data_IF_150517947127
#
_entry.id   IF_150517947127
#
_cell.length_a   1.000
_cell.length_b   1.000
_cell.length_c   1.000
_cell.angle_alpha   90.00
_cell.angle_beta   90.00
_cell.angle_gamma   90.00
#
_symmetry.space_group_name_H-M   'P 1'
#
loop_
_entity.id
_entity.type
_entity.pdbx_description
1 polymer ?
#
# COMPACT_ATOMS: atom_id res chain seq x y z
N UNK A 1 -37.20 -0.83 -48.22
CA UNK A 1 -37.75 -1.93 -47.82
C UNK A 1 -36.25 -2.41 -46.89
N UNK A 2 -36.49 -2.63 -45.49
CA UNK A 2 -35.41 -2.92 -44.43
C UNK A 2 -35.84 -4.52 -45.38
N UNK A 3 -34.05 -4.98 -44.65
CA UNK A 3 -34.21 -6.33 -45.65
C UNK A 3 -33.05 -6.85 -44.57
N UNK A 4 -33.11 -6.44 -43.51
CA UNK A 4 -32.08 -7.50 -42.12
C UNK A 4 -33.05 -7.76 -40.99
N UNK A 5 -32.82 -8.86 -40.29
CA UNK A 5 -33.95 -9.21 -39.35
C UNK A 5 -32.75 -10.06 -38.33
N UNK A 6 -32.71 -9.46 -37.14
CA UNK A 6 -32.32 -9.84 -35.96
C UNK A 6 -32.78 -11.50 -35.30
N UNK A 7 -31.70 -12.26 -34.60
CA UNK A 7 -32.13 -13.72 -33.80
C UNK A 7 -34.04 -13.33 -33.27
N UNK A 8 -34.77 -11.99 -33.27
CA UNK A 8 -35.49 -11.78 -31.99
C UNK A 8 -36.88 -11.74 -33.14
N UNK A 9 -36.14 -11.28 -34.42
CA UNK A 9 -37.03 -10.75 -35.72
C UNK A 9 -37.09 -9.22 -35.91
N UNK A 10 -36.62 -8.62 -35.31
CA UNK A 10 -36.57 -6.75 -35.79
C UNK A 10 -36.23 -6.62 -36.78
N UNK A 11 -36.74 -5.28 -37.59
CA UNK A 11 -36.42 -5.55 -38.78
C UNK A 11 -35.24 -4.01 -38.91
N UNK A 12 -33.73 -4.43 -39.68
CA UNK A 12 -32.85 -3.21 -40.22
C UNK A 12 -32.75 -2.74 -41.23
N UNK A 13 -32.78 -1.75 -41.83
CA UNK A 13 -32.55 -1.00 -42.86
C UNK A 13 -31.21 -1.56 -43.24
N UNK A 14 -30.27 -2.03 -42.89
CA UNK A 14 -28.45 -2.33 -43.33
C UNK A 14 -28.29 -3.34 -42.01
N UNK A 15 -27.23 -3.95 -42.59
CA UNK A 15 -26.52 -4.94 -41.23
C UNK A 15 -25.93 -4.16 -40.02
N UNK A 16 -24.85 -3.06 -40.80
CA UNK A 16 -24.75 -2.00 -40.00
C UNK A 16 -25.61 -1.55 -38.88
N UNK A 17 -27.18 -1.33 -38.90
CA UNK A 17 -27.87 -0.59 -38.01
C UNK A 17 -28.25 -1.29 -37.31
N UNK A 18 -28.19 -2.91 -37.28
CA UNK A 18 -28.55 -3.89 -36.92
C UNK A 18 -27.28 -3.77 -35.61
N UNK A 19 -26.32 -3.62 -36.26
CA UNK A 19 -24.95 -3.62 -35.54
C UNK A 19 -24.72 -3.29 -34.81
N UNK A 20 -25.52 -2.08 -34.63
CA UNK A 20 -25.04 -0.32 -33.89
C UNK A 20 -26.18 -0.94 -33.44
N UNK A 21 -27.40 -0.91 -33.16
CA UNK A 21 -28.23 -1.38 -32.49
C UNK A 21 -28.27 -2.18 -30.88
N UNK A 22 -27.13 -3.23 -31.51
CA UNK A 22 -26.78 -4.17 -30.42
C UNK A 22 -25.37 -3.91 -29.66
N UNK A 23 -24.71 -2.62 -30.10
CA UNK A 23 -23.50 -2.05 -29.38
C UNK A 23 -22.03 -2.57 -30.22
N UNK A 24 -22.24 -3.34 -31.72
CA UNK A 24 -20.81 -4.35 -31.53
C UNK A 24 -20.63 -3.55 -32.82
N UNK A 25 -19.09 -3.74 -33.35
CA UNK A 25 -18.51 -3.03 -34.44
C UNK A 25 -18.91 -4.28 -35.62
N UNK A 26 -19.11 -3.63 -36.50
CA UNK A 26 -19.82 -4.28 -37.89
C UNK A 26 -18.61 -5.59 -38.26
N UNK A 27 -17.90 -5.20 -38.55
CA UNK A 27 -16.36 -6.40 -38.98
C UNK A 27 -16.53 -7.47 -37.61
N UNK A 28 -16.70 -7.26 -36.52
CA UNK A 28 -16.90 -7.78 -35.36
C UNK A 28 -17.57 -9.05 -35.51
N UNK A 29 -18.75 -8.76 -35.93
CA UNK A 29 -20.34 -9.36 -36.28
C UNK A 29 -19.91 -10.09 -37.27
N UNK A 30 -19.48 -9.38 -38.46
CA UNK A 30 -18.89 -10.45 -39.75
C UNK A 30 -18.15 -11.63 -39.55
N UNK A 31 -16.74 -11.47 -38.72
CA UNK A 31 -15.59 -11.82 -38.25
C UNK A 31 -16.36 -12.86 -37.12
N UNK A 32 -16.96 -13.36 -36.14
CA UNK A 32 -18.42 -13.84 -35.85
C UNK A 32 -19.13 -15.26 -37.30
N UNK A 33 -19.56 -14.50 -37.40
CA UNK A 33 -20.27 -15.39 -38.39
C UNK A 33 -19.39 -15.81 -39.70
N UNK A 34 -18.34 -15.44 -40.21
CA UNK A 34 -17.24 -16.62 -40.67
C UNK A 34 -16.90 -17.30 -39.73
N UNK A 35 -16.72 -17.27 -38.40
CA UNK A 35 -15.98 -18.02 -37.40
C UNK A 35 -17.13 -19.27 -37.14
N UNK A 36 -18.00 -19.19 -37.90
CA UNK A 36 -19.26 -19.79 -37.27
C UNK A 36 -20.03 -19.84 -36.29
N UNK A 37 -20.04 -18.48 -35.70
CA UNK A 37 -21.21 -18.13 -34.81
C UNK A 37 -22.64 -18.28 -35.31
N UNK A 38 -23.93 -18.31 -34.40
CA UNK A 38 -24.77 -17.68 -34.51
C UNK A 38 -25.04 -16.32 -34.92
N UNK A 39 -26.53 -16.50 -35.47
CA UNK A 39 -27.07 -15.18 -35.53
C UNK A 39 -27.29 -13.97 -33.99
N UNK A 40 -27.38 -14.51 -33.20
CA UNK A 40 -27.99 -14.82 -31.93
C UNK A 40 -26.47 -14.61 -31.02
N UNK A 41 -25.17 -15.17 -31.05
CA UNK A 41 -24.29 -15.20 -30.80
C UNK A 41 -23.37 -14.11 -31.41
N UNK A 42 -23.32 -13.76 -32.60
CA UNK A 42 -22.91 -13.26 -32.99
C UNK A 42 -22.94 -11.44 -32.85
N UNK A 43 -24.39 -10.81 -32.76
CA UNK A 43 -24.90 -9.69 -31.74
C UNK A 43 -25.11 -9.96 -30.62
N UNK A 44 -24.78 -10.60 -29.94
CA UNK A 44 -24.84 -10.86 -28.32
C UNK A 44 -24.09 -10.85 -28.05
N UNK A 45 -22.54 -11.82 -28.25
CA UNK A 45 -21.19 -12.57 -27.39
C UNK A 45 -20.69 -10.90 -27.03
N UNK A 46 -20.25 -10.82 -25.94
CA UNK A 46 -19.21 -9.74 -25.25
C UNK A 46 -17.64 -10.16 -26.11
N UNK A 47 -17.28 -8.69 -26.49
CA UNK A 47 -16.49 -8.79 -27.15
C UNK A 47 -15.08 -9.29 -26.27
N UNK A 48 -14.26 -10.19 -26.64
CA UNK A 48 -12.94 -10.85 -26.42
C UNK A 48 -12.51 -9.97 -25.36
N UNK A 49 -11.70 -8.33 -26.11
CA UNK A 49 -11.13 -7.56 -25.46
C UNK A 49 -12.57 -6.57 -24.44
N UNK A 50 -13.31 -6.77 -24.06
CA UNK A 50 -14.16 -6.29 -23.08
C UNK A 50 -13.54 -6.48 -21.83
N UNK A 51 -14.29 -5.17 -20.43
CA UNK A 51 -13.70 -5.63 -19.47
C UNK A 51 -14.77 -5.04 -18.99
N UNK A 52 -14.40 -5.47 -17.12
CA UNK A 52 -15.46 -4.37 -16.05
C UNK A 52 -14.17 -4.16 -15.08
N UNK A 53 -14.66 -2.54 -14.70
CA UNK A 53 -13.87 -1.84 -13.56
C UNK A 53 -14.29 -3.51 -12.14
N UNK A 54 -13.73 -2.73 -10.76
CA UNK A 54 -13.83 -3.31 -9.81
C UNK A 54 -15.42 -2.45 -9.62
N UNK A 55 -15.59 -1.89 -9.96
CA UNK A 55 -17.63 -1.32 -9.71
C UNK A 55 -18.41 -2.18 -10.19
N UNK A 56 -18.26 -3.00 -11.32
CA UNK A 56 -19.09 -3.73 -11.74
C UNK A 56 -19.42 -2.69 -13.20
N UNK A 57 -18.47 -1.91 -13.81
CA UNK A 57 -19.32 -1.01 -14.81
C UNK A 57 -18.20 -1.80 -16.18
N UNK A 58 -19.72 -1.83 -17.22
CA UNK A 58 -18.71 -2.28 -18.56
C UNK A 58 -17.85 -1.53 -19.44
N UNK A 59 -16.74 -1.91 -20.26
CA UNK A 59 -16.10 -1.54 -21.21
C UNK A 59 -15.66 -2.04 -22.12
N UNK A 60 -15.36 -1.07 -23.63
CA UNK A 60 -15.79 -2.19 -24.93
C UNK A 60 -13.95 -2.76 -24.56
N UNK A 61 -12.94 -1.89 -23.91
CA UNK A 61 -11.84 -2.36 -24.04
C UNK A 61 -11.08 -2.12 -22.52
N UNK A 62 -10.09 -2.76 -22.28
CA UNK A 62 -9.46 -2.19 -20.76
C UNK A 62 -8.37 -1.15 -21.23
N UNK A 63 -7.93 -0.25 -22.51
CA UNK A 63 -7.48 0.96 -23.12
C UNK A 63 -8.66 2.01 -22.24
N UNK A 64 -10.02 1.96 -22.63
CA UNK A 64 -11.32 2.92 -22.47
C UNK A 64 -11.62 2.61 -20.79
N UNK A 65 -11.43 1.72 -20.01
CA UNK A 65 -11.11 1.41 -18.75
C UNK A 65 -10.21 2.40 -17.83
N UNK A 66 -8.91 2.08 -18.50
CA UNK A 66 -7.95 2.56 -17.92
C UNK A 66 -7.73 4.32 -18.39
N UNK A 67 -7.79 4.98 -19.57
CA UNK A 67 -8.58 6.29 -19.70
C UNK A 67 -9.51 6.84 -19.37
N UNK A 68 -10.67 6.29 -18.66
CA UNK A 68 -11.67 6.76 -17.71
C UNK A 68 -11.10 6.95 -16.87
N UNK A 69 -9.97 6.23 -15.63
CA UNK A 69 -9.81 6.80 -14.60
C UNK A 69 -8.37 7.69 -14.88
N UNK A 70 -8.01 8.23 -16.26
CA UNK A 70 -6.98 9.21 -16.18
C UNK A 70 -5.82 8.53 -15.86
N UNK A 71 -5.74 7.45 -16.46
CA UNK A 71 -4.70 6.42 -16.13
C UNK A 71 -3.74 6.21 -17.66
N UNK A 72 -2.45 6.41 -17.35
CA UNK A 72 -1.74 5.91 -18.94
C UNK A 72 -1.60 3.91 -18.66
N UNK A 73 -1.82 3.30 -20.07
CA UNK A 73 -2.39 1.98 -19.78
C UNK A 73 0.01 1.15 -19.20
N UNK A 74 0.23 1.70 -19.58
CA UNK A 74 1.89 1.09 -19.29
C UNK A 74 1.51 0.73 -17.29
N UNK A 75 1.06 2.36 -16.96
CA UNK A 75 0.95 2.04 -15.64
C UNK A 75 0.23 1.10 -15.16
N UNK A 76 -1.00 0.90 -15.44
CA UNK A 76 -2.24 0.19 -15.17
C UNK A 76 -1.87 -1.67 -15.29
N UNK A 77 -1.11 -1.59 -16.45
CA UNK A 77 -0.42 -3.34 -16.76
C UNK A 77 0.93 -3.54 -16.21
N UNK A 78 1.68 -2.04 -15.32
CA UNK A 78 2.92 -2.10 -14.50
C UNK A 78 2.30 -2.56 -12.79
N UNK A 79 1.35 -2.34 -12.99
CA UNK A 79 0.59 -2.39 -11.16
C UNK A 79 0.00 -4.08 -11.26
N UNK A 80 -0.41 -4.41 -12.29
CA UNK A 80 -0.90 -5.69 -12.04
C UNK A 80 -0.16 -6.77 -12.11
N UNK A 81 0.84 -6.54 -13.35
CA UNK A 81 2.51 -7.79 -13.32
C UNK A 81 2.88 -7.41 -11.39
N UNK A 82 2.92 -6.54 -10.86
CA UNK A 82 3.30 -5.93 -9.37
C UNK A 82 2.41 -6.76 -8.33
N UNK A 83 1.35 -7.44 -8.58
CA UNK A 83 0.46 -8.00 -8.20
C UNK A 83 -0.90 -7.13 -7.50
N UNK A 84 -0.75 -5.90 -7.90
CA UNK A 84 -1.58 -4.58 -7.26
C UNK A 84 -3.51 -5.55 -7.41
N UNK A 85 -4.09 -5.34 -7.17
CA UNK A 85 -5.92 -5.61 -7.13
C UNK A 85 -6.35 -4.88 -8.09
N UNK A 86 -7.61 -4.42 -9.14
CA UNK A 86 -7.80 -4.12 -9.87
C UNK A 86 -8.38 -3.02 -9.25
N UNK A 87 -8.89 -2.64 -8.03
CA UNK A 87 -8.95 -1.29 -7.76
C UNK A 87 -7.99 -0.55 -7.38
N UNK A 88 -6.84 -1.27 -6.68
CA UNK A 88 -5.69 -0.30 -6.39
C UNK A 88 -5.30 -0.09 -7.31
N UNK A 89 -5.20 -0.36 -8.70
CA UNK A 89 -4.72 -0.29 -9.87
C UNK A 89 -5.18 0.78 -10.59
N UNK A 90 -6.73 1.18 -10.35
CA UNK A 90 -7.52 2.07 -11.23
C UNK A 90 -7.58 3.54 -10.33
N UNK A 91 -7.61 3.01 -8.51
CA UNK A 91 -7.81 4.34 -7.67
C UNK A 91 -6.85 5.00 -7.51
N UNK A 92 -5.75 4.66 -7.03
CA UNK A 92 -4.56 4.67 -6.96
C UNK A 92 -4.09 5.85 -7.65
N UNK A 93 -3.90 6.98 -7.42
CA UNK A 93 -3.41 8.16 -8.32
C UNK A 93 -1.88 8.17 -8.25
N UNK A 94 -1.46 8.10 -9.59
CA UNK A 94 0.13 7.76 -10.12
C UNK A 94 1.50 8.91 -8.76
N UNK A 95 0.24 9.84 -9.13
CA UNK A 95 1.46 10.93 -8.11
C UNK A 95 1.43 10.30 -6.69
N UNK A 96 0.90 9.68 -6.25
CA UNK A 96 0.94 9.03 -4.75
C UNK A 96 1.71 7.54 -5.04
N UNK A 97 2.94 8.14 -5.40
CA UNK A 97 4.61 7.36 -5.50
C UNK A 97 4.98 6.92 -3.91
N UNK A 98 4.35 5.74 -3.63
CA UNK A 98 4.17 5.39 -2.07
C UNK A 98 5.45 4.86 -1.26
N UNK A 99 6.05 4.40 -2.50
CA UNK A 99 7.36 3.73 -1.73
C UNK A 99 8.58 3.62 -2.89
N UNK A 100 8.43 4.18 -4.16
CA UNK A 100 9.82 4.77 -4.84
C UNK A 100 11.03 5.23 -4.11
N UNK A 101 12.01 3.98 -4.40
CA UNK A 101 13.46 4.47 -4.24
C UNK A 101 13.99 4.07 -2.77
N UNK A 102 12.64 3.87 -1.84
CA UNK A 102 12.81 3.63 -0.44
C UNK A 102 13.37 2.29 -0.54
N UNK A 103 13.99 1.79 0.50
CA UNK A 103 14.74 0.62 1.41
C UNK A 103 14.05 0.35 2.28
N UNK A 104 13.68 -0.54 2.46
CA UNK A 104 13.38 -1.56 3.54
C UNK A 104 13.61 -0.97 5.13
N UNK A 105 12.85 -0.50 6.23
CA UNK A 105 13.12 -0.38 7.01
C UNK A 105 13.43 -1.89 8.07
N UNK A 106 12.79 -3.02 7.68
CA UNK A 106 13.05 -3.67 8.10
C UNK A 106 12.46 -5.16 7.18
N UNK A 107 12.86 -6.59 7.40
CA UNK A 107 11.98 -7.39 7.19
C UNK A 107 11.23 -8.67 8.23
N UNK A 108 10.83 -8.71 7.85
CA UNK A 108 9.70 -10.01 8.80
C UNK A 108 8.90 -11.19 8.04
N UNK A 109 9.27 -12.42 8.16
CA UNK A 109 8.83 -13.28 7.57
C UNK A 109 8.44 -13.34 6.40
N UNK A 110 9.49 -12.83 5.79
CA UNK A 110 10.09 -12.72 3.94
C UNK A 110 8.84 -11.62 3.36
N UNK A 111 8.21 -10.45 4.36
CA UNK A 111 7.80 -9.18 3.95
C UNK A 111 8.69 -8.37 4.32
N UNK A 112 8.68 -7.17 3.47
CA UNK A 112 9.49 -6.14 3.75
C UNK A 112 9.01 -4.28 4.44
N UNK A 113 9.18 -4.02 5.17
CA UNK A 113 8.37 -3.38 5.79
C UNK A 113 9.12 -2.10 5.68
N UNK A 114 8.00 -1.06 5.47
CA UNK A 114 8.57 0.55 5.21
C UNK A 114 8.63 1.89 6.19
N UNK A 115 9.07 2.51 6.48
CA UNK A 115 8.58 3.95 7.02
C UNK A 115 7.45 4.54 6.14
N UNK A 116 6.82 4.51 6.29
CA UNK A 116 5.50 5.30 5.02
C UNK A 116 4.92 6.52 5.96
N UNK A 117 4.85 8.05 5.24
CA UNK A 117 4.62 9.01 5.58
C UNK A 117 3.29 9.15 5.23
N UNK A 118 1.61 9.25 4.82
CA UNK A 118 0.61 9.42 4.37
C UNK A 118 0.98 10.85 3.79
N UNK A 119 0.69 10.76 2.70
CA UNK A 119 0.17 12.57 1.75
C UNK A 119 -1.14 12.94 2.60
N UNK A 120 -2.22 12.09 2.40
CA UNK A 120 -3.07 12.30 3.31
C UNK A 120 -3.20 12.95 4.24
N UNK A 121 -3.38 11.98 5.40
CA UNK A 121 -3.62 12.36 7.00
C UNK A 121 -2.26 12.68 7.34
N UNK A 122 -0.56 12.92 6.82
CA UNK A 122 0.13 12.98 7.12
C UNK A 122 0.60 12.49 8.45
N UNK A 123 0.32 10.84 8.67
CA UNK A 123 0.74 10.14 9.87
C UNK A 123 1.21 9.53 9.24
N UNK A 124 2.58 8.85 10.09
CA UNK A 124 3.77 8.15 9.82
C UNK A 124 3.40 6.60 10.17
N UNK A 125 3.48 5.64 9.20
CA UNK A 125 3.18 4.43 9.63
C UNK A 125 4.18 3.28 9.42
N UNK A 126 4.42 2.68 10.34
CA UNK A 126 5.38 1.14 9.02
C UNK A 126 4.62 0.15 8.28
N UNK A 127 4.82 -0.21 7.25
CA UNK A 127 3.72 -0.66 6.73
C UNK A 127 4.16 -1.99 5.36
N UNK A 128 4.08 -2.52 5.16
CA UNK A 128 4.00 -3.27 3.99
C UNK A 128 3.31 -2.40 3.11
N UNK A 129 4.45 -2.88 1.42
CA UNK A 129 3.57 -2.30 0.42
C UNK A 129 1.98 -2.43 -0.23
N UNK A 130 1.37 -3.37 0.23
CA UNK A 130 0.42 -3.92 0.66
C UNK A 130 -0.54 -2.87 1.48
N UNK A 131 -0.26 -2.46 2.63
CA UNK A 131 -0.89 -1.86 3.76
C UNK A 131 -1.05 -0.62 3.45
N UNK A 132 0.46 0.13 2.89
CA UNK A 132 0.30 1.51 2.17
C UNK A 132 -0.79 1.53 1.37
N UNK A 133 -0.91 0.64 0.07
CA UNK A 133 -2.21 0.80 -0.73
C UNK A 133 -3.40 1.02 -0.41
N UNK A 134 -3.57 0.02 0.42
CA UNK A 134 -4.92 0.00 1.33
C UNK A 134 -5.19 1.35 2.50
N UNK A 135 -4.42 1.42 2.86
CA UNK A 135 -4.45 2.89 3.73
C UNK A 135 -4.87 4.26 2.77
N UNK A 136 -3.62 4.21 1.96
CA UNK A 136 -4.55 5.15 0.89
C UNK A 136 -5.72 5.19 0.35
N UNK A 137 -6.52 3.43 -0.32
CA UNK A 137 -7.68 3.29 -0.30
C UNK A 137 -8.66 4.09 0.49
N UNK A 138 -8.38 3.65 1.85
CA UNK A 138 -9.33 4.10 3.02
C UNK A 138 -9.29 5.46 2.76
N UNK A 139 -8.53 6.78 2.42
CA UNK A 139 -9.17 8.03 2.47
C UNK A 139 -9.90 8.61 1.57
N UNK A 140 -10.13 7.49 0.14
CA UNK A 140 -10.52 7.46 -1.08
C UNK A 140 -11.88 7.17 -0.69
N UNK A 141 -12.27 6.50 0.48
CA UNK A 141 -13.70 5.39 0.36
C UNK A 141 -14.07 6.22 2.22
N UNK A 142 -13.32 6.96 2.49
CA UNK A 142 -13.78 7.54 4.26
C UNK A 142 -14.91 8.51 4.43
N UNK A 143 -16.36 8.12 3.46
CA UNK A 143 -17.05 9.17 3.57
C UNK A 143 -18.23 7.92 4.01
N UNK A 144 -17.90 6.80 3.41
CA UNK A 144 -18.90 5.43 3.66
C UNK A 144 -18.20 4.19 4.02
N UNK A 145 -17.56 4.21 5.12
CA UNK A 145 -17.16 2.89 5.63
C UNK A 145 -17.25 2.53 7.35
N UNK A 146 -17.80 1.48 7.99
CA UNK A 146 -17.59 1.61 9.37
C UNK A 146 -16.45 0.89 9.68
N UNK A 147 -15.88 1.40 10.78
CA UNK A 147 -14.07 1.12 11.19
C UNK A 147 -14.50 -0.23 11.87
N UNK A 148 -15.08 -1.22 11.99
CA UNK A 148 -14.79 -1.99 12.48
C UNK A 148 -14.98 -3.52 11.22
N UNK A 149 -14.25 -3.58 10.42
CA UNK A 149 -14.42 -4.70 8.92
C UNK A 149 -12.78 -4.73 8.73
N UNK A 150 -12.45 -3.95 8.54
CA UNK A 150 -10.93 -4.53 7.85
C UNK A 150 -9.76 -3.93 9.29
N UNK A 151 -10.04 -3.83 10.42
CA UNK A 151 -8.77 -4.17 11.36
C UNK A 151 -8.42 -5.66 11.87
N UNK A 152 -7.63 -6.06 10.27
CA UNK A 152 -6.70 -7.13 10.74
C UNK A 152 -5.10 -6.72 11.04
N UNK A 153 -5.01 -5.94 11.18
CA UNK A 153 -3.59 -5.84 11.60
C UNK A 153 -3.72 -4.70 12.93
N UNK A 154 -3.59 -4.85 14.10
CA UNK A 154 -3.22 -3.67 14.72
C UNK A 154 -1.95 -2.90 14.83
N UNK A 155 -2.21 -1.38 13.71
CA UNK A 155 -1.06 -0.51 13.78
C UNK A 155 -0.17 -1.04 15.07
N UNK A 156 0.80 -1.67 15.34
CA UNK A 156 1.49 -2.08 16.87
C UNK A 156 2.05 -0.56 16.98
N UNK A 157 1.03 -0.06 17.95
CA UNK A 157 2.00 1.16 18.89
C UNK A 157 2.90 0.55 18.86
N UNK A 158 3.83 1.81 18.79
CA UNK A 158 5.19 1.47 18.77
C UNK A 158 5.98 0.72 20.33
N UNK A 159 5.74 -0.25 20.66
CA UNK A 159 5.45 -0.44 22.26
C UNK A 159 6.69 -0.26 22.76
N UNK A 160 6.34 1.03 23.64
CA UNK A 160 7.33 1.71 24.93
C UNK A 160 7.94 0.50 25.44
N UNK A 161 9.39 0.90 25.54
CA UNK A 161 10.21 -0.08 26.74
C UNK A 161 10.42 0.51 28.10
N UNK A 162 10.30 -0.26 29.22
CA UNK A 162 10.01 0.37 30.09
C UNK A 162 11.45 -0.22 31.03
N UNK A 163 12.19 0.68 31.91
CA UNK A 163 13.45 -0.15 32.45
C UNK A 163 12.81 -0.64 33.83
N UNK A 164 13.73 -0.79 34.32
CA UNK A 164 13.33 -1.44 36.05
C UNK A 164 13.08 -0.46 37.32
N UNK A 165 12.79 0.74 36.46
CA UNK A 165 12.62 1.46 37.37
C UNK A 165 10.79 1.88 37.28
N UNK A 166 10.44 0.95 36.23
CA UNK A 166 9.05 1.69 35.19
C UNK A 166 8.89 3.04 34.04
N UNK A 167 10.23 3.55 33.96
CA UNK A 167 10.01 4.61 33.45
C UNK A 167 10.20 4.05 32.04
N UNK A 168 9.06 4.68 30.90
CA UNK A 168 8.84 4.56 29.57
C UNK A 168 9.23 5.33 28.44
N UNK A 169 10.15 4.69 27.71
CA UNK A 169 10.79 5.21 26.77
C UNK A 169 10.52 4.45 25.19
N UNK A 170 10.71 5.43 24.09
CA UNK A 170 9.88 5.44 23.04
C UNK A 170 11.16 4.50 22.29
N UNK A 171 12.04 4.00 22.26
CA UNK A 171 13.36 2.82 22.25
C UNK A 171 14.38 1.91 22.98
N UNK A 172 14.93 1.02 22.55
CA UNK A 172 15.91 0.48 23.42
C UNK A 172 16.83 1.53 23.63
N UNK A 173 17.40 2.22 22.76
CA UNK A 173 17.90 3.13 22.39
C UNK A 173 17.85 4.54 22.53
N UNK A 174 16.93 5.01 23.40
CA UNK A 174 16.01 6.48 23.97
C UNK A 174 16.42 5.81 25.50
N UNK A 175 16.38 4.56 25.96
CA UNK A 175 16.74 3.58 27.25
C UNK A 175 17.57 3.76 27.04
N UNK A 176 19.27 3.19 26.39
CA UNK A 176 20.34 3.33 26.43
C UNK A 176 20.76 4.27 26.68
N UNK A 177 20.34 5.44 25.94
CA UNK A 177 20.98 7.05 26.27
C UNK A 177 21.26 7.36 27.93
N UNK A 178 19.78 7.11 28.26
CA UNK A 178 19.72 7.88 29.14
C UNK A 178 20.33 6.97 30.33
N UNK A 179 20.82 5.94 30.15
CA UNK A 179 21.71 5.15 31.22
C UNK A 179 23.31 5.43 30.99
N UNK A 180 23.03 6.15 29.51
CA UNK A 180 24.57 6.33 29.02
C UNK A 180 25.18 5.20 28.85
N UNK A 181 24.65 4.01 28.26
CA UNK A 181 25.46 2.77 27.52
C UNK A 181 24.92 2.81 25.83
N UNK A 182 25.72 2.13 25.29
CA UNK A 182 26.19 1.71 24.28
C UNK A 182 24.52 0.81 24.02
N UNK A 183 23.33 1.13 22.79
CA UNK A 183 22.33 0.16 22.31
C UNK A 183 22.74 -1.77 22.00
N UNK A 184 23.89 -1.15 21.51
CA UNK A 184 24.78 -2.52 21.47
C UNK A 184 25.21 -3.35 22.50
N UNK A 185 25.77 -2.75 23.57
CA UNK A 185 26.27 -3.26 24.85
C UNK A 185 24.67 -3.75 25.55
N UNK A 186 23.82 -2.99 25.64
CA UNK A 186 22.20 -3.49 26.32
C UNK A 186 22.12 -4.60 26.01
N UNK A 187 22.08 -4.77 24.50
CA UNK A 187 21.38 -6.02 23.78
C UNK A 187 22.35 -7.12 23.68
N UNK A 188 23.70 -6.80 24.20
CA UNK A 188 25.00 -7.96 24.18
C UNK A 188 24.54 -8.37 25.82
N UNK A 189 24.71 -7.73 26.56
CA UNK A 189 23.77 -7.57 27.97
C UNK A 189 22.69 -8.93 27.91
N UNK A 190 21.46 -8.04 27.60
CA UNK A 190 20.60 -9.15 27.71
C UNK A 190 20.43 -10.08 27.36
N UNK A 191 21.15 -10.21 26.08
CA UNK A 191 21.14 -11.66 25.18
C UNK A 191 22.14 -13.08 26.10
N UNK A 192 22.91 -12.56 26.90
CA UNK A 192 24.09 -13.13 27.67
C UNK A 192 22.90 -13.31 29.16
N UNK A 193 21.71 -13.22 29.30
CA UNK A 193 20.99 -13.32 30.78
C UNK A 193 20.73 -12.56 31.24
N UNK A 194 21.68 -11.12 30.93
CA UNK A 194 21.45 -10.45 32.45
C UNK A 194 19.95 -9.59 32.59
N UNK A 195 19.93 -9.96 33.54
CA UNK A 195 18.71 -9.13 34.21
C UNK A 195 18.48 -7.62 34.06
N UNK A 196 17.42 -6.86 33.16
CA UNK A 196 17.58 -5.18 33.04
C UNK A 196 18.19 -4.50 33.65
N UNK A 197 17.65 -4.51 34.89
CA UNK A 197 18.70 -3.66 35.50
C UNK A 197 19.83 -3.51 35.97
N UNK A 198 20.82 -4.64 35.57
CA UNK A 198 21.67 -5.04 35.76
C UNK A 198 22.67 -4.36 34.25
N UNK A 199 21.93 -4.78 33.80
CA UNK A 199 22.06 -5.00 32.47
C UNK A 199 22.55 -3.12 31.81
N UNK A 200 21.27 -2.04 32.31
CA UNK A 200 21.92 -0.70 32.59
C UNK A 200 22.62 -0.08 33.57
N UNK A 201 23.00 -0.59 34.47
CA UNK A 201 22.90 -0.04 35.50
C UNK A 201 24.74 -0.22 35.91
N UNK A 202 24.91 -1.65 35.30
CA UNK A 202 26.70 -2.09 34.88
C UNK A 202 27.14 -0.88 34.05
N UNK A 203 28.85 -0.66 34.64
CA UNK A 203 29.28 0.55 33.93
C UNK A 203 29.91 -0.50 32.79
N UNK A 204 30.06 -0.09 31.19
CA UNK A 204 30.90 -0.70 30.09
C UNK A 204 32.46 -0.86 30.62
N UNK A 205 33.24 -1.78 30.02
CA UNK A 205 35.01 -1.79 30.60
C UNK A 205 35.59 -0.30 29.48
N UNK A 206 36.74 -0.65 30.35
CA UNK A 206 37.26 0.78 30.16
C UNK A 206 37.98 1.71 28.59
N UNK A 207 37.54 0.54 27.77
CA UNK A 207 37.92 0.52 26.33
C UNK A 207 36.51 2.26 25.66
N UNK A 208 35.80 2.74 26.34
CA UNK A 208 35.09 3.76 25.90
C UNK A 208 35.32 5.30 26.63
N UNK A 209 36.10 5.62 26.90
CA UNK A 209 36.66 6.53 27.29
C UNK A 209 35.95 7.80 26.78
N UNK A 210 35.52 7.81 25.69
CA UNK A 210 34.58 9.11 24.83
C UNK A 210 34.06 9.52 25.89
N UNK A 211 33.00 9.12 26.70
CA UNK A 211 31.48 8.96 27.39
C UNK A 211 31.93 9.85 28.76
N UNK A 212 32.96 9.77 29.27
CA UNK A 212 33.64 10.64 30.81
C UNK A 212 33.61 12.45 30.17
N UNK A 213 33.98 12.74 29.18
CA UNK A 213 33.60 14.63 28.29
C UNK A 213 32.31 14.92 28.68
N UNK A 214 31.52 14.01 28.88
CA UNK A 214 29.76 15.01 28.30
C UNK A 214 29.35 15.00 29.90
N UNK A 215 29.90 14.00 30.81
CA UNK A 215 29.69 14.25 32.50
C UNK A 215 30.03 15.17 33.16
N UNK A 216 31.23 15.42 32.92
CA UNK A 216 32.14 16.43 33.71
C UNK A 216 31.54 17.96 32.75
N UNK A 217 30.70 18.15 31.85
CA UNK A 217 30.05 18.90 30.99
C UNK A 217 29.15 19.56 31.61
N UNK A 218 28.05 18.37 32.17
CA UNK A 218 26.43 18.83 32.80
C UNK A 218 27.07 19.39 34.12
N UNK A 219 27.31 18.80 34.96
CA UNK A 219 28.31 18.80 36.22
C UNK A 219 28.58 20.08 36.53
N UNK A 220 29.43 21.31 35.33
CA UNK A 220 29.70 22.47 35.92
C UNK A 220 28.60 23.25 35.33
N UNK A 221 27.68 23.22 34.37
CA UNK A 221 26.52 24.29 34.47
C UNK A 221 25.54 24.31 35.49
N UNK A 222 25.43 23.11 36.33
CA UNK A 222 24.59 23.64 37.77
C UNK A 222 25.22 23.56 39.31
N UNK A 223 26.46 24.30 39.17
CA UNK A 223 27.19 24.94 39.79
C UNK A 223 27.51 26.13 40.43
N UNK A 224 27.35 26.73 39.11
CA UNK A 224 27.19 28.49 39.14
C UNK A 224 26.61 29.18 38.87
N UNK A 225 24.95 28.88 39.80
CA UNK A 225 23.58 29.61 40.31
C UNK A 225 23.70 29.60 40.97
N UNK A 226 24.02 30.06 42.04
CA UNK A 226 24.10 30.01 43.30
C UNK A 226 25.31 30.97 44.45
N UNK A 227 25.45 32.64 44.13
CA UNK A 227 26.50 33.03 45.34
C UNK A 227 25.06 34.31 45.15
#
# INVERSE_FOLDING_TARGET
>A
MPKYHDHLGNEFASKEDMCRYYGINSTTFFNRLKAGMTLEEALTSPNLYSCTDHKGIFYKSKSEMVNTYGLKYSLFTHRLRKGWTLEETLEISPEIILLRGKWPSFSLNGEDYYTYKCPTCNNQFVFTPAECRQHYLRHKYSGEINETLYTKTPIRKLETVTDHNNNEYSSLRAMAKKYCIAVSTLKARIRRGWSLEKALTTPPDKTCIRAKRTLNAQNKIQGSSGK
#
